data_IF_913628552141
#
_entry.id   IF_913628552141
#
_cell.length_a   1.000
_cell.length_b   1.000
_cell.length_c   1.000
_cell.angle_alpha   90.00
_cell.angle_beta   90.00
_cell.angle_gamma   90.00
#
_symmetry.space_group_name_H-M   'P 1'
#
loop_
_entity.id
_entity.type
_entity.pdbx_description
1 polymer ?
#
# COMPACT_ATOMS: atom_id res chain seq x y z
N UNK A 1 -10.54 -10.63 18.66
CA UNK A 1 -10.18 -10.14 17.44
C UNK A 1 -10.38 -10.83 15.90
N UNK A 2 -10.72 -11.05 14.96
CA UNK A 2 -11.22 -11.95 13.96
C UNK A 2 -10.19 -11.28 13.09
N UNK A 3 -9.35 -12.61 13.05
CA UNK A 3 -8.51 -12.37 11.48
C UNK A 3 -9.19 -12.22 10.28
N UNK A 4 -9.22 -10.94 9.54
CA UNK A 4 -10.24 -10.47 8.42
C UNK A 4 -9.43 -11.55 6.90
N UNK A 5 -10.51 -12.08 6.83
CA UNK A 5 -10.39 -13.42 5.68
C UNK A 5 -9.20 -12.79 4.29
N UNK A 6 -8.66 -13.38 3.47
CA UNK A 6 -8.16 -13.25 2.54
C UNK A 6 -9.74 -12.67 1.15
N UNK A 7 -10.89 -13.38 1.40
CA UNK A 7 -11.92 -12.95 0.52
C UNK A 7 -12.35 -11.62 1.19
N UNK A 8 -12.04 -11.25 2.29
CA UNK A 8 -12.71 -10.02 2.30
C UNK A 8 -11.46 -8.57 2.13
N UNK A 9 -10.51 -9.03 1.70
CA UNK A 9 -9.28 -8.25 1.63
C UNK A 9 -9.47 -7.71 0.13
N UNK A 10 -10.38 -8.91 -0.85
CA UNK A 10 -9.99 -9.32 -2.09
C UNK A 10 -11.56 -8.14 -2.70
N UNK A 11 -12.59 -8.63 -1.78
CA UNK A 11 -13.70 -7.95 -2.00
C UNK A 11 -13.85 -6.27 -2.14
N UNK A 12 -12.74 -5.77 -1.17
CA UNK A 12 -12.07 -4.44 -0.30
C UNK A 12 -11.64 -3.61 -1.66
N UNK A 13 -10.53 -4.34 -2.37
CA UNK A 13 -9.33 -4.37 -3.27
C UNK A 13 -10.34 -4.25 -4.40
N UNK A 14 -11.38 -4.77 -5.00
CA UNK A 14 -12.24 -4.30 -6.18
C UNK A 14 -12.57 -3.34 -6.26
N UNK A 15 -13.49 -2.58 -5.01
CA UNK A 15 -14.11 -1.69 -4.63
C UNK A 15 -13.33 -0.25 -4.72
N UNK A 16 -12.18 -0.33 -4.16
CA UNK A 16 -10.82 0.75 -4.97
C UNK A 16 -10.53 0.85 -6.01
N UNK A 17 -10.47 -0.23 -6.73
CA UNK A 17 -10.22 -0.25 -7.92
C UNK A 17 -11.40 0.33 -9.10
N UNK A 18 -12.56 0.44 -8.49
CA UNK A 18 -13.54 1.14 -9.26
C UNK A 18 -13.64 2.28 -8.57
N UNK A 19 -13.29 2.99 -7.88
CA UNK A 19 -13.63 4.29 -7.16
C UNK A 19 -12.32 5.55 -7.59
N UNK A 20 -11.04 4.83 -7.89
CA UNK A 20 -10.07 5.90 -7.74
C UNK A 20 -9.67 5.96 -8.95
N UNK A 21 -9.61 7.34 -10.26
CA UNK A 21 -9.23 8.09 -10.96
C UNK A 21 -7.83 7.94 -11.44
N UNK A 22 -7.43 7.32 -12.29
CA UNK A 22 -6.51 6.60 -12.82
C UNK A 22 -5.69 6.85 -13.60
N UNK A 23 -4.18 6.88 -13.35
CA UNK A 23 -3.27 6.14 -14.60
C UNK A 23 -2.49 5.04 -14.29
N UNK A 24 -1.69 4.67 -12.87
CA UNK A 24 -1.53 3.82 -12.71
C UNK A 24 -1.53 2.90 -11.54
N UNK A 25 -2.65 3.46 -10.62
CA UNK A 25 -3.20 2.61 -9.03
C UNK A 25 -4.01 1.48 -10.23
N UNK A 26 -4.85 1.32 -10.75
CA UNK A 26 -5.40 0.42 -11.69
C UNK A 26 -5.01 -1.21 -11.41
N UNK A 27 -3.84 -1.26 -12.06
CA UNK A 27 -2.81 -1.88 -12.81
C UNK A 27 -1.85 -2.56 -11.43
N UNK A 28 -1.48 -2.05 -10.49
CA UNK A 28 -1.20 -2.20 -9.37
C UNK A 28 -1.86 -3.08 -8.43
N UNK A 29 -2.86 -2.78 -8.47
CA UNK A 29 -4.05 -3.46 -7.55
C UNK A 29 -4.76 -4.45 -8.06
N UNK A 30 -4.92 -4.61 -9.41
CA UNK A 30 -5.51 -5.80 -10.11
C UNK A 30 -3.76 -6.66 -10.36
N UNK A 31 -2.91 -6.31 -10.01
CA UNK A 31 -1.14 -7.45 -9.66
C UNK A 31 -1.85 -7.94 -8.37
N UNK A 32 -2.20 -7.05 -7.33
CA UNK A 32 -2.64 -7.82 -6.14
C UNK A 32 -3.21 -8.31 -5.96
N UNK A 33 -4.63 -7.86 -6.47
CA UNK A 33 -5.85 -9.25 -6.81
C UNK A 33 -5.26 -10.78 -7.15
N UNK A 34 -4.38 -10.60 -8.37
CA UNK A 34 -4.13 -11.61 -9.02
C UNK A 34 -3.43 -12.55 -7.72
N UNK A 35 -1.89 -11.96 -7.14
CA UNK A 35 -1.57 -12.42 -6.12
C UNK A 35 -2.27 -13.27 -4.87
N UNK A 36 -3.31 -12.47 -4.62
CA UNK A 36 -4.72 -12.64 -3.20
C UNK A 36 -5.41 -14.33 -3.81
N UNK A 37 -5.63 -14.05 -5.09
CA UNK A 37 -6.75 -14.86 -5.47
C UNK A 37 -6.07 -16.85 -6.33
N UNK A 38 -4.66 -16.26 -6.30
CA UNK A 38 -3.80 -17.86 -6.33
C UNK A 38 -3.68 -17.84 -5.01
N UNK A 39 -3.48 -17.42 -3.58
CA UNK A 39 -3.36 -17.50 -2.29
C UNK A 39 -1.55 -18.16 -2.36
N UNK A 40 -0.96 -17.25 -3.26
CA UNK A 40 0.50 -17.51 -2.97
C UNK A 40 0.96 -16.61 -1.99
N UNK A 41 0.14 -15.72 -1.10
CA UNK A 41 1.08 -15.07 -0.25
C UNK A 41 0.39 -14.88 0.89
N UNK A 42 0.88 -15.70 2.20
CA UNK A 42 0.55 -15.21 3.70
C UNK A 42 0.51 -13.74 4.10
N UNK A 43 -0.84 -13.27 4.47
CA UNK A 43 -0.99 -11.86 5.20
C UNK A 43 -0.33 -12.04 6.46
N UNK A 44 0.69 -10.79 6.63
CA UNK A 44 1.36 -10.83 7.96
C UNK A 44 0.62 -9.99 8.86
N UNK A 45 -0.86 -9.71 8.72
CA UNK A 45 -1.65 -9.56 9.78
C UNK A 45 -1.80 -8.24 9.29
N UNK A 46 -3.21 -7.54 10.34
CA UNK A 46 -3.53 -6.25 10.81
C UNK A 46 -2.65 -5.32 11.98
N UNK A 47 -1.76 -4.32 11.61
CA UNK A 47 -1.26 -3.57 12.43
C UNK A 47 -2.71 -2.83 12.81
N UNK A 48 -1.91 -1.82 13.84
CA UNK A 48 -2.83 -1.41 14.59
C UNK A 48 -3.16 -0.09 13.51
N UNK A 49 -4.55 0.32 13.69
CA UNK A 49 -5.17 1.36 13.18
C UNK A 49 -4.05 2.78 13.53
N UNK A 50 -4.07 4.10 12.91
CA UNK A 50 -3.43 5.10 13.26
C UNK A 50 -3.73 5.80 11.91
N UNK A 51 -3.99 7.07 12.86
CA UNK A 51 -4.20 8.61 11.69
C UNK A 51 -3.89 8.50 9.98
N UNK A 52 -4.30 8.71 8.99
CA UNK A 52 -3.56 8.58 7.68
C UNK A 52 -2.85 10.03 7.77
N UNK A 53 -2.35 10.85 8.52
CA UNK A 53 -1.45 11.95 8.86
C UNK A 53 -0.14 11.37 9.39
N UNK A 54 -0.23 10.26 10.08
CA UNK A 54 0.63 9.97 10.98
C UNK A 54 1.25 8.56 9.98
N UNK A 55 0.96 7.84 8.45
CA UNK A 55 1.77 7.02 7.77
C UNK A 55 1.42 8.12 6.70
N UNK A 56 1.40 9.47 6.47
CA UNK A 56 2.00 10.53 5.23
C UNK A 56 3.73 10.83 5.61
N UNK A 57 3.10 10.97 7.42
CA UNK A 57 4.63 11.57 7.72
C UNK A 57 5.88 10.45 7.39
N UNK A 58 5.74 9.28 8.11
CA UNK A 58 6.06 8.27 8.17
C UNK A 58 6.71 8.45 6.49
N UNK A 59 6.06 8.19 5.61
CA UNK A 59 5.80 7.82 4.31
C UNK A 59 6.83 8.96 3.72
N UNK A 60 6.69 10.00 4.07
CA UNK A 60 7.16 11.53 3.42
C UNK A 60 8.93 11.61 3.81
N UNK A 61 9.24 10.76 5.04
CA UNK A 61 10.64 10.41 5.84
C UNK A 61 11.50 9.70 4.96
N UNK A 62 10.93 9.05 3.96
CA UNK A 62 11.12 8.21 3.21
C UNK A 62 11.79 7.96 2.48
N UNK A 63 10.38 8.73 1.42
CA UNK A 63 10.33 9.43 0.40
C UNK A 63 11.38 10.47 -0.20
N UNK A 64 11.48 11.15 1.06
CA UNK A 64 12.63 12.25 1.02
C UNK A 64 14.13 11.78 0.73
N UNK A 65 14.25 10.73 1.57
CA UNK A 65 15.62 10.02 2.17
C UNK A 65 15.87 9.21 0.46
N UNK A 66 15.20 8.55 -0.47
CA UNK A 66 15.37 8.39 -1.53
C UNK A 66 15.24 9.04 -2.49
N UNK A 67 14.81 10.42 -2.39
CA UNK A 67 15.25 11.48 -3.51
C UNK A 67 16.16 11.95 -3.38
N UNK A 68 16.83 11.92 -2.99
CA UNK A 68 18.33 12.50 -2.39
C UNK A 68 19.45 11.19 -2.79
N UNK A 69 19.03 10.40 -4.25
CA UNK A 69 19.89 9.44 -4.56
C UNK A 69 19.91 10.17 -5.94
N UNK A 70 20.98 10.24 -6.75
CA UNK A 70 20.90 10.42 -8.05
C UNK A 70 20.14 9.64 -9.07
N UNK A 71 20.07 8.49 -8.74
CA UNK A 71 19.45 7.64 -9.47
C UNK A 71 18.00 6.99 -8.56
N UNK A 72 16.97 7.77 -8.95
CA UNK A 72 15.70 7.41 -7.82
C UNK A 72 14.79 5.87 -8.61
N UNK A 73 14.56 5.18 -7.44
CA UNK A 73 14.06 4.06 -7.62
C UNK A 73 12.76 3.67 -8.33
N UNK A 74 12.72 2.77 -9.01
CA UNK A 74 11.75 2.24 -9.56
C UNK A 74 10.38 2.11 -8.32
N UNK A 75 8.95 3.19 -8.76
CA UNK A 75 7.90 3.25 -7.85
C UNK A 75 7.95 4.17 -7.10
N UNK A 76 8.70 5.20 -6.82
CA UNK A 76 8.86 6.15 -5.88
C UNK A 76 7.96 7.30 -6.64
N UNK A 77 7.20 7.39 -7.33
CA UNK A 77 6.51 8.36 -8.31
C UNK A 77 4.73 7.53 -7.22
N UNK A 78 4.94 6.88 -7.05
CA UNK A 78 3.70 5.88 -6.69
C UNK A 78 3.50 6.23 -5.35
N UNK A 79 5.11 6.20 -4.45
CA UNK A 79 4.83 6.28 -3.22
C UNK A 79 4.66 7.91 -2.84
N UNK A 80 4.74 9.04 -4.09
CA UNK A 80 4.47 10.30 -4.01
C UNK A 80 3.18 10.10 -3.65
N UNK A 81 2.58 9.94 -4.86
CA UNK A 81 1.20 9.95 -5.08
C UNK A 81 0.48 9.17 -3.79
N UNK A 82 1.06 7.97 -3.30
CA UNK A 82 0.29 7.49 -1.93
C UNK A 82 0.58 8.69 -0.96
N UNK A 83 1.62 9.24 -0.84
CA UNK A 83 1.55 10.33 0.07
C UNK A 83 0.60 11.31 0.01
N UNK A 84 0.75 12.04 -0.84
CA UNK A 84 -0.27 13.44 -1.47
C UNK A 84 -1.69 12.89 -0.78
N UNK A 85 -2.38 11.93 -1.06
CA UNK A 85 -3.76 11.35 -1.46
C UNK A 85 -4.02 10.98 0.51
N UNK A 86 -2.64 10.48 1.12
CA UNK A 86 -2.69 10.70 2.71
C UNK A 86 -3.30 12.01 3.10
N UNK A 87 -2.26 12.91 2.81
CA UNK A 87 -2.50 14.33 3.13
C UNK A 87 -3.55 14.71 2.80
N UNK A 88 -4.80 14.50 1.55
CA UNK A 88 -5.94 14.79 1.45
C UNK A 88 -7.16 14.20 2.78
N UNK A 89 -6.67 13.58 3.24
CA UNK A 89 -7.72 12.19 4.21
C UNK A 89 -7.24 12.57 5.72
N UNK A 90 -7.75 14.28 6.33
CA UNK A 90 -8.21 14.62 7.52
C UNK A 90 -9.27 13.76 8.42
N UNK A 91 -8.01 13.71 9.56
CA UNK A 91 -9.09 12.71 10.58
C UNK A 91 -9.50 11.18 9.92
N UNK A 92 -9.45 10.91 9.08
CA UNK A 92 -9.25 9.32 8.74
C UNK A 92 -8.42 8.19 9.09
N UNK A 93 -9.17 7.45 10.27
CA UNK A 93 -7.93 6.15 10.56
C UNK A 93 -8.05 4.79 9.83
N UNK A 94 -6.65 4.75 9.52
CA UNK A 94 -6.63 3.16 8.28
C UNK A 94 -5.69 2.29 9.03
N UNK A 95 -6.00 1.24 9.05
CA UNK A 95 -5.71 -0.32 9.69
C UNK A 95 -4.71 -0.55 8.48
N UNK A 96 -3.61 -0.74 8.68
CA UNK A 96 -2.16 -1.32 7.66
C UNK A 96 -2.61 -2.50 7.83
N UNK A 97 -1.88 -3.46 6.08
CA UNK A 97 -1.91 -4.83 6.46
C UNK A 97 -0.91 -4.56 5.29
N UNK A 98 -0.24 -5.62 5.41
CA UNK A 98 1.25 -6.23 4.77
C UNK A 98 1.35 -7.50 4.34
N UNK A 99 1.60 -7.89 2.87
CA UNK A 99 2.25 -9.75 2.71
C UNK A 99 3.66 -9.44 1.88
N UNK A 100 3.78 -10.54 1.96
CA UNK A 100 5.08 -10.74 0.56
C UNK A 100 4.84 -11.62 0.29
N UNK A 101 5.19 -10.90 -1.15
CA UNK A 101 5.36 -12.22 -2.63
C UNK A 101 6.43 -12.69 -2.71
N UNK A 102 6.23 -13.98 -3.84
CA UNK A 102 7.51 -14.99 -3.83
C UNK A 102 8.57 -13.93 -4.23
N UNK A 103 8.91 -13.23 -4.32
CA UNK A 103 10.03 -12.58 -4.43
C UNK A 103 10.61 -11.46 -3.85
N UNK A 104 10.25 -11.88 -2.65
CA UNK A 104 10.63 -11.19 -1.12
C UNK A 104 9.40 -9.62 -1.35
N UNK A 105 9.31 -9.27 -2.26
CA UNK A 105 8.94 -8.06 -2.37
C UNK A 105 7.71 -7.94 -0.92
N UNK A 106 7.60 -6.57 -0.16
CA UNK A 106 6.33 -6.52 0.66
C UNK A 106 5.76 -5.39 0.20
N UNK A 107 4.50 -5.77 0.36
CA UNK A 107 3.42 -5.18 -0.12
C UNK A 107 2.28 -4.38 1.17
N UNK A 108 2.29 -3.55 1.19
CA UNK A 108 1.34 -2.31 2.51
C UNK A 108 -0.30 -2.25 1.47
N UNK A 109 -1.06 -2.26 2.42
CA UNK A 109 -2.19 -1.89 2.14
C UNK A 109 -2.97 -0.71 3.02
N UNK A 110 -3.34 0.20 3.19
CA UNK A 110 -4.04 1.32 3.91
C UNK A 110 -5.53 0.84 3.99
N UNK A 111 -6.64 0.64 5.01
CA UNK A 111 -7.76 0.48 4.35
C UNK A 111 -8.50 1.62 5.72
N UNK A 112 -9.41 1.71 5.34
CA UNK A 112 -10.33 1.99 5.77
C UNK A 112 -12.13 1.30 6.01
N UNK A 113 -12.34 0.47 7.42
CA UNK A 113 -13.65 -0.15 7.49
C UNK A 113 -13.20 -1.53 6.45
N UNK A 114 -13.92 -1.34 5.29
CA UNK A 114 -14.07 -2.16 4.22
C UNK A 114 -13.79 -1.68 2.78
N UNK A 115 -12.93 -0.36 3.04
CA UNK A 115 -12.59 0.59 1.76
C UNK A 115 -10.62 -0.01 1.76
N UNK A 116 -10.32 -0.11 0.32
CA UNK A 116 -8.26 0.12 0.42
C UNK A 116 -8.66 1.54 0.26
N UNK A 117 -7.89 2.46 1.10
CA UNK A 117 -7.46 3.60 0.54
C UNK A 117 -6.11 3.95 -0.06
N UNK A 118 -5.11 3.34 0.10
CA UNK A 118 -4.19 3.16 -0.43
C UNK A 118 -2.72 1.82 -0.30
N UNK A 119 -2.08 1.48 -1.36
CA UNK A 119 -1.32 0.57 -1.40
C UNK A 119 0.26 0.94 -2.29
N UNK A 120 1.57 0.00 -1.65
CA UNK A 120 3.01 0.53 -2.05
C UNK A 120 3.66 -0.70 -1.87
N UNK A 121 4.61 -0.70 -2.39
CA UNK A 121 5.63 -2.04 -2.10
C UNK A 121 7.04 -1.29 -1.13
N UNK A 122 7.48 -2.58 -1.27
CA UNK A 122 8.74 -2.11 -0.79
C UNK A 122 10.01 -1.74 -1.62
N UNK A 123 9.71 -2.53 -2.84
CA UNK A 123 10.84 -2.59 -4.17
C UNK A 123 11.42 -0.95 -3.95
N UNK A 124 10.73 0.45 -3.63
CA UNK A 124 11.33 1.26 -3.70
C UNK A 124 12.76 1.52 -2.42
N UNK A 125 12.03 0.76 -1.34
CA UNK A 125 13.37 0.75 -0.38
C UNK A 125 14.32 -0.27 -0.53
N UNK A 126 13.91 -1.48 -0.99
CA UNK A 126 15.12 -2.51 -1.11
C UNK A 126 16.04 -2.20 -2.22
N UNK A 127 15.37 -1.33 -3.40
CA UNK A 127 16.71 -1.10 -4.30
C UNK A 127 17.82 -0.29 -4.17
N UNK A 128 17.23 1.05 -3.08
CA UNK A 128 17.83 1.58 -1.78
C UNK A 128 19.17 0.83 -1.30
N UNK A 129 18.52 0.28 -0.67
CA UNK A 129 19.81 -0.79 -0.03
C UNK A 129 20.77 -1.32 -0.49
N UNK A 130 20.56 -1.82 -1.96
CA UNK A 130 21.73 -2.44 -2.69
C UNK A 130 22.26 -1.53 -3.34
#
# INVERSE_FOLDING_TARGET
MAAVSANEIHTRLNRFIESSPSEHMPDAAAALLELIEQDEVEALGPGKPAPAEDFAERLEVKVARLRRRDDPPEGLDLLEDVVAHLRGLEDDLLAPHAFEDSEGVRWFILSRGNEVVACYTSRPFLEAEG
#
